data_IF_422376993994
#
_entry.id   IF_422376993994
#
_cell.length_a   1.000
_cell.length_b   1.000
_cell.length_c   1.000
_cell.angle_alpha   90.00
_cell.angle_beta   90.00
_cell.angle_gamma   90.00
#
_symmetry.space_group_name_H-M   'P 1'
#
loop_
_entity.id
_entity.type
_entity.pdbx_description
1 polymer ?
#
# COMPACT_ATOMS: atom_id res chain seq x y z
N UNK A 1 9.69 1.94 -19.30
CA UNK A 1 10.12 1.61 -18.37
C UNK A 1 9.08 3.35 -17.77
N UNK A 2 9.42 3.52 -16.73
CA UNK A 2 8.47 5.03 -15.54
C UNK A 2 8.68 6.19 -16.40
N UNK A 3 9.77 6.32 -17.31
CA UNK A 3 9.47 7.77 -17.96
C UNK A 3 8.26 7.48 -19.18
N UNK A 4 8.17 6.20 -19.31
CA UNK A 4 6.97 6.52 -20.81
C UNK A 4 5.51 6.69 -19.85
N UNK A 5 5.72 5.73 -18.74
CA UNK A 5 4.52 5.79 -17.85
C UNK A 5 4.33 7.65 -17.65
N UNK A 6 5.06 8.30 -16.59
CA UNK A 6 5.01 9.46 -16.31
C UNK A 6 4.51 10.68 -17.33
N UNK A 7 5.16 10.52 -18.87
CA UNK A 7 4.43 11.23 -19.72
C UNK A 7 3.23 10.82 -19.96
N UNK A 8 2.72 9.50 -19.77
CA UNK A 8 1.98 9.26 -20.25
C UNK A 8 0.91 9.76 -18.89
N UNK A 9 1.08 9.76 -17.51
CA UNK A 9 0.01 10.42 -16.97
C UNK A 9 0.23 11.97 -16.89
N UNK A 10 1.16 13.10 -17.13
CA UNK A 10 1.34 14.09 -17.53
C UNK A 10 -0.30 14.27 -18.51
N UNK A 11 0.01 13.86 -19.22
CA UNK A 11 -1.20 14.34 -20.12
C UNK A 11 -2.59 14.21 -19.68
N UNK A 12 -2.68 13.14 -18.89
CA UNK A 12 -3.73 13.21 -18.24
C UNK A 12 -3.62 14.19 -17.22
N UNK A 13 -2.67 15.18 -16.51
CA UNK A 13 -2.64 15.88 -15.69
C UNK A 13 -2.50 14.87 -14.33
N UNK A 14 -2.18 13.66 -14.77
CA UNK A 14 -2.04 13.06 -13.36
C UNK A 14 -0.25 12.43 -12.44
N UNK A 15 0.25 11.71 -11.80
CA UNK A 15 1.13 11.77 -11.55
C UNK A 15 1.38 10.33 -10.84
N UNK A 16 2.61 9.84 -11.33
CA UNK A 16 2.80 8.37 -10.93
C UNK A 16 3.36 8.05 -9.99
N UNK A 17 3.09 6.85 -9.43
CA UNK A 17 3.54 6.41 -8.25
C UNK A 17 3.95 4.96 -8.10
N UNK A 18 4.42 3.97 -7.14
CA UNK A 18 5.44 2.66 -7.36
C UNK A 18 4.93 2.08 -5.42
N UNK A 19 4.59 0.92 -5.70
CA UNK A 19 4.53 0.14 -4.26
C UNK A 19 5.84 -0.80 -4.27
N UNK A 20 6.53 -0.48 -3.07
CA UNK A 20 7.42 -0.84 -3.04
C UNK A 20 7.55 -1.62 -1.44
N UNK A 21 8.36 -3.01 -1.40
CA UNK A 21 8.05 -3.64 -0.01
C UNK A 21 9.73 -3.45 0.66
N UNK A 22 9.66 -2.81 1.82
CA UNK A 22 11.19 -1.94 2.86
C UNK A 22 11.16 -3.49 3.06
N UNK A 23 10.84 -4.47 3.81
CA UNK A 23 11.70 -5.84 3.98
C UNK A 23 11.28 -6.93 2.64
N UNK A 24 11.96 -5.98 1.97
CA UNK A 24 12.45 -7.12 0.65
C UNK A 24 10.76 -7.93 -0.14
N UNK A 25 9.72 -7.40 0.27
CA UNK A 25 8.66 -8.04 -0.06
C UNK A 25 8.47 -9.60 0.32
N UNK A 26 7.50 -10.66 -0.17
CA UNK A 26 6.99 -11.83 0.35
C UNK A 26 7.28 -12.59 -0.58
N UNK A 27 7.81 -14.08 0.35
CA UNK A 27 7.47 -15.69 -0.49
C UNK A 27 8.69 -15.65 -1.40
N UNK A 28 8.75 -16.42 -2.25
CA UNK A 28 9.73 -16.99 -3.34
C UNK A 28 10.58 -15.83 -3.84
N UNK A 29 10.06 -14.39 -4.56
CA UNK A 29 10.61 -13.20 -4.34
C UNK A 29 11.29 -12.43 -3.65
N UNK A 30 10.95 -12.69 -2.48
CA UNK A 30 12.21 -11.87 -1.47
C UNK A 30 13.14 -12.82 -1.75
N UNK A 31 13.25 -14.46 -1.07
CA UNK A 31 14.37 -14.89 -1.35
C UNK A 31 15.34 -15.13 -2.26
N UNK A 32 14.88 -14.78 -3.70
CA UNK A 32 15.49 -14.28 -4.64
C UNK A 32 16.47 -12.68 -4.54
N UNK A 33 15.86 -11.90 -4.22
CA UNK A 33 15.99 -10.85 -4.06
C UNK A 33 17.46 -10.47 -2.67
N UNK A 34 17.21 -11.51 -2.12
CA UNK A 34 17.72 -11.38 -0.74
C UNK A 34 19.01 -12.37 -0.83
N UNK A 35 19.25 -13.32 -1.99
CA UNK A 35 20.35 -14.09 -2.23
C UNK A 35 21.19 -13.15 -3.71
N UNK A 36 20.46 -12.01 -4.06
CA UNK A 36 20.99 -11.29 -5.15
C UNK A 36 21.55 -9.69 -4.07
N UNK A 37 21.01 -9.82 -3.28
CA UNK A 37 21.96 -8.49 -2.44
C UNK A 37 22.73 -9.15 -1.89
N UNK A 38 22.52 -10.55 -1.17
CA UNK A 38 24.23 -10.81 -0.86
C UNK A 38 25.51 -11.12 -1.87
N UNK A 39 24.81 -11.87 -2.73
CA UNK A 39 26.10 -11.68 -3.92
C UNK A 39 26.64 -10.44 -4.00
N UNK A 40 25.87 -8.86 -4.41
CA UNK A 40 25.87 -7.54 -4.72
C UNK A 40 27.05 -7.26 -3.23
N UNK A 41 26.83 -7.59 -1.80
CA UNK A 41 27.24 -6.99 -0.50
C UNK A 41 27.73 -8.05 0.06
N UNK A 42 29.05 -9.18 -0.59
CA UNK A 42 29.67 -10.10 -0.01
C UNK A 42 30.06 -9.54 1.73
N UNK A 43 30.65 -8.53 2.04
CA UNK A 43 31.20 -7.99 3.35
C UNK A 43 30.14 -7.92 4.24
N UNK A 44 28.75 -7.72 4.00
CA UNK A 44 27.76 -7.18 4.28
C UNK A 44 26.26 -8.29 3.84
N UNK A 45 26.37 -9.57 4.62
CA UNK A 45 25.41 -10.45 4.24
C UNK A 45 24.51 -10.14 5.10
N UNK A 46 23.23 -10.02 4.61
CA UNK A 46 21.99 -10.17 5.68
C UNK A 46 21.03 -11.25 5.37
N UNK A 47 20.34 -11.57 6.77
CA UNK A 47 19.51 -12.99 6.70
C UNK A 47 18.66 -12.51 6.28
N UNK A 48 17.85 -11.25 6.45
CA UNK A 48 16.66 -10.97 6.28
C UNK A 48 16.90 -9.01 5.83
N UNK A 49 15.85 -8.44 4.92
CA UNK A 49 15.88 -6.88 4.68
C UNK A 49 15.45 -6.50 5.90
N UNK A 50 16.26 -5.69 6.81
CA UNK A 50 15.94 -4.84 8.23
C UNK A 50 16.14 -3.44 7.29
N UNK A 51 15.17 -2.26 7.85
CA UNK A 51 15.46 -1.07 8.04
C UNK A 51 16.57 -0.66 9.34
N UNK A 52 17.15 -1.61 10.04
CA UNK A 52 18.50 -1.15 11.24
C UNK A 52 19.14 -1.50 10.37
N UNK A 53 19.30 -2.27 9.26
CA UNK A 53 20.77 -2.67 8.82
C UNK A 53 21.13 -1.11 7.88
N UNK A 54 21.86 -0.27 8.19
CA UNK A 54 22.51 0.86 7.73
C UNK A 54 23.09 0.84 6.43
N UNK A 55 23.28 0.13 5.57
CA UNK A 55 23.75 -0.12 4.36
C UNK A 55 22.69 -0.37 3.57
N UNK A 56 21.39 -1.46 3.56
CA UNK A 56 20.04 -1.37 2.87
C UNK A 56 19.73 -0.57 3.53
N UNK A 57 19.55 -0.09 4.74
CA UNK A 57 18.61 1.24 4.74
C UNK A 57 19.27 2.86 3.35
N UNK A 58 20.32 3.02 3.22
CA UNK A 58 21.13 3.69 2.53
C UNK A 58 20.42 3.58 0.96
N UNK A 59 20.45 1.77 0.82
CA UNK A 59 20.54 1.92 -0.31
C UNK A 59 19.11 2.07 -0.95
N UNK A 60 18.06 1.56 0.16
CA UNK A 60 16.60 1.62 -0.31
C UNK A 60 16.17 3.22 -0.56
N UNK A 61 16.55 3.99 0.65
CA UNK A 61 16.09 5.65 0.26
C UNK A 61 17.19 6.05 -1.20
N UNK A 62 17.91 5.55 -0.62
CA UNK A 62 18.94 6.24 -2.28
C UNK A 62 18.15 5.88 -3.65
N UNK A 63 17.66 4.49 -3.45
CA UNK A 63 16.40 4.40 -4.47
C UNK A 63 15.37 4.87 -4.92
N UNK A 64 14.67 5.21 -3.97
CA UNK A 64 13.74 5.85 -3.49
C UNK A 64 13.70 7.53 -3.92
N UNK A 65 14.85 8.29 -3.56
CA UNK A 65 15.01 9.66 -3.85
C UNK A 65 15.80 9.51 -5.11
N UNK A 66 16.34 8.58 -6.16
CA UNK A 66 16.74 8.53 -7.53
C UNK A 66 15.49 8.31 -7.86
N UNK A 67 14.33 7.86 -7.36
CA UNK A 67 13.40 7.66 -8.79
C UNK A 67 12.31 8.96 -8.18
N UNK A 68 12.15 9.30 -7.54
CA UNK A 68 11.53 10.80 -6.98
C UNK A 68 12.26 12.05 -7.85
N UNK A 69 13.50 11.78 -8.42
CA UNK A 69 14.04 12.90 -8.91
C UNK A 69 14.41 12.64 -10.92
N UNK A 70 14.11 10.96 -10.83
CA UNK A 70 14.69 10.67 -12.66
C UNK A 70 12.86 10.34 -13.03
N UNK A 71 11.88 10.19 -12.51
CA UNK A 71 10.73 9.92 -12.56
C UNK A 71 9.85 10.39 -12.34
N UNK A 72 10.08 11.79 -11.32
CA UNK A 72 8.98 12.49 -10.73
C UNK A 72 7.71 11.63 -10.15
N UNK A 73 8.45 10.81 -9.38
CA UNK A 73 7.42 10.59 -8.87
C UNK A 73 6.50 11.29 -7.21
N UNK A 74 5.14 10.62 -7.51
CA UNK A 74 4.34 11.53 -6.85
C UNK A 74 3.96 10.48 -5.72
N UNK A 75 3.95 9.14 -5.18
CA UNK A 75 3.23 8.52 -4.51
C UNK A 75 4.17 7.40 -4.37
N UNK A 76 4.29 6.80 -3.07
CA UNK A 76 5.06 5.96 -2.59
C UNK A 76 4.07 4.76 -2.01
N UNK A 77 3.65 3.37 -2.39
CA UNK A 77 2.73 2.98 -1.34
C UNK A 77 4.09 1.82 -0.74
N UNK A 78 4.51 1.87 0.76
CA UNK A 78 5.05 0.68 1.10
C UNK A 78 3.94 -0.07 2.15
N UNK A 79 4.54 -1.36 1.59
CA UNK A 79 3.89 -2.61 2.14
C UNK A 79 4.45 -3.70 3.09
N UNK A 80 4.64 -3.99 4.19
CA UNK A 80 5.39 -4.69 4.98
C UNK A 80 6.12 -3.73 5.65
N UNK A 81 6.30 -2.78 6.42
CA UNK A 81 6.97 -2.22 7.09
C UNK A 81 7.90 -1.97 8.12
N UNK A 82 7.72 -3.61 8.77
CA UNK A 82 8.53 -4.17 9.83
C UNK A 82 8.26 -5.76 9.23
N UNK A 83 9.50 -5.99 9.78
CA UNK A 83 10.04 -7.55 9.29
C UNK A 83 9.12 -8.66 10.30
N UNK A 84 8.71 -8.14 11.73
CA UNK A 84 8.34 -9.03 12.58
C UNK A 84 6.87 -7.88 13.38
N UNK A 85 6.07 -8.00 12.74
CA UNK A 85 4.99 -7.51 13.20
C UNK A 85 4.58 -8.25 14.78
N UNK A 86 4.60 -8.96 15.13
CA UNK A 86 4.99 -9.57 16.01
C UNK A 86 6.01 -9.65 17.27
N UNK A 87 7.27 -9.62 16.88
CA UNK A 87 7.86 -9.79 17.51
C UNK A 87 8.24 -8.40 18.65
N UNK A 88 8.76 -8.50 19.92
CA UNK A 88 9.10 -7.76 20.50
C UNK A 88 10.28 -7.69 20.65
N UNK A 89 11.32 -6.57 21.25
CA UNK A 89 12.17 -6.40 21.44
C UNK A 89 13.46 -5.08 20.43
N UNK A 90 14.37 -4.86 21.15
CA UNK A 90 15.07 -3.72 20.50
C UNK A 90 15.00 -3.70 18.84
N UNK A 91 15.18 -4.85 18.21
CA UNK A 91 15.37 -4.90 16.50
C UNK A 91 14.03 -4.96 15.91
N UNK A 92 13.33 -5.03 16.80
CA UNK A 92 11.67 -4.69 16.09
C UNK A 92 11.65 -3.16 15.99
N UNK A 93 11.84 -2.49 17.51
CA UNK A 93 12.18 -0.74 17.57
C UNK A 93 13.30 -0.37 16.36
N UNK A 94 13.69 -0.77 16.02
CA UNK A 94 14.99 0.20 15.28
C UNK A 94 14.75 -0.22 14.33
N UNK A 95 13.90 -1.13 13.37
CA UNK A 95 13.13 -1.46 12.08
C UNK A 95 11.51 -0.64 12.22
N UNK A 96 11.11 -0.39 13.46
CA UNK A 96 10.20 0.48 13.11
C UNK A 96 10.59 2.26 12.86
N UNK A 97 11.39 2.83 13.88
CA UNK A 97 11.98 3.68 13.49
C UNK A 97 13.15 3.67 12.38
N UNK A 98 13.45 2.68 11.35
CA UNK A 98 13.74 2.79 10.31
C UNK A 98 13.01 3.34 9.59
N UNK A 99 12.03 2.53 9.21
CA UNK A 99 10.48 2.94 8.35
C UNK A 99 10.48 4.80 8.45
N UNK A 100 10.41 5.60 9.48
CA UNK A 100 10.00 6.50 10.21
C UNK A 100 10.89 7.64 9.61
N UNK A 101 11.91 6.90 9.62
CA UNK A 101 13.57 7.86 8.97
C UNK A 101 13.52 7.89 7.30
N UNK A 102 12.98 6.58 6.94
CA UNK A 102 12.69 6.62 5.37
C UNK A 102 11.79 7.68 4.57
N UNK A 103 10.58 7.78 5.25
CA UNK A 103 9.56 8.83 5.14
C UNK A 103 9.57 10.14 5.25
N UNK A 104 10.85 10.09 6.94
CA UNK A 104 11.59 11.76 6.84
C UNK A 104 12.43 12.29 5.95
N UNK A 105 13.47 11.35 5.44
CA UNK A 105 13.73 11.26 4.21
C UNK A 105 13.37 11.33 2.60
N UNK A 106 12.64 10.81 2.49
CA UNK A 106 11.57 10.80 1.02
C UNK A 106 11.09 12.47 1.60
N UNK A 107 10.21 12.81 2.39
CA UNK A 107 9.82 14.00 2.99
C UNK A 107 10.39 15.37 2.68
N UNK A 108 11.90 15.23 3.40
CA UNK A 108 12.60 16.54 2.85
C UNK A 108 13.28 16.25 1.77
N UNK A 109 12.99 15.37 0.53
CA UNK A 109 13.05 15.56 -1.05
C UNK A 109 12.32 15.96 -1.81
N UNK A 110 10.88 15.75 -1.15
CA UNK A 110 9.59 16.36 -1.69
C UNK A 110 8.76 16.27 -0.57
N UNK A 111 8.33 17.22 -0.52
CA UNK A 111 7.50 17.64 0.45
C UNK A 111 6.08 16.88 -0.12
N UNK A 112 5.67 17.02 -1.34
CA UNK A 112 4.30 16.73 -1.66
C UNK A 112 4.25 15.33 -1.67
N UNK A 113 4.81 14.29 -2.09
CA UNK A 113 5.12 12.90 -1.74
C UNK A 113 3.63 12.95 -1.30
N UNK A 114 3.01 12.14 -1.93
CA UNK A 114 1.78 10.76 -1.35
C UNK A 114 2.53 9.87 -0.46
N UNK A 115 2.24 9.45 0.40
CA UNK A 115 2.87 8.16 1.50
C UNK A 115 1.36 7.38 1.76
N UNK A 116 1.08 6.04 1.39
CA UNK A 116 0.53 5.24 1.78
C UNK A 116 1.59 4.10 2.63
N UNK A 117 1.35 3.75 4.01
CA UNK A 117 1.98 2.64 4.32
C UNK A 117 1.04 1.68 5.13
N UNK A 118 1.12 0.31 4.50
CA UNK A 118 0.17 -0.36 4.62
C UNK A 118 0.45 -1.39 5.64
N UNK A 119 0.21 -2.78 5.22
CA UNK A 119 0.57 -4.07 6.32
C UNK A 119 2.10 -3.73 7.38
N UNK A 120 1.80 -3.49 8.62
CA UNK A 120 2.34 -2.89 9.83
C UNK A 120 1.84 -1.59 9.90
N UNK A 121 0.84 -1.04 9.57
CA UNK A 121 0.20 -0.02 10.57
C UNK A 121 -0.87 -0.05 10.88
N UNK A 122 -2.05 0.54 11.56
CA UNK A 122 -2.98 0.77 12.76
C UNK A 122 -3.58 1.95 12.47
N UNK A 123 -5.16 2.47 12.03
CA UNK A 123 -5.89 3.18 13.08
C UNK A 123 -5.57 3.61 14.28
N UNK A 124 -4.21 4.79 13.82
CA UNK A 124 -3.90 5.89 14.65
C UNK A 124 -3.28 7.33 13.79
N UNK A 125 -3.69 8.34 14.93
CA UNK A 125 -3.84 9.50 14.48
C UNK A 125 -2.15 9.87 14.46
N UNK A 126 -0.95 8.81 15.09
CA UNK A 126 0.82 9.00 15.35
C UNK A 126 1.37 9.14 13.55
N UNK A 127 0.22 8.42 12.74
CA UNK A 127 0.77 7.84 11.62
C UNK A 127 0.51 9.60 10.78
N UNK A 128 -0.50 9.95 10.61
CA UNK A 128 -0.50 11.30 9.86
C UNK A 128 1.09 12.19 10.03
N UNK A 129 1.77 12.08 11.26
CA UNK A 129 3.18 13.11 11.48
C UNK A 129 4.16 12.19 10.11
N UNK A 130 3.72 11.01 9.25
CA UNK A 130 4.58 10.46 8.72
C UNK A 130 3.80 9.66 7.30
N UNK A 131 2.96 9.67 7.59
CA UNK A 131 2.10 9.02 6.01
C UNK A 131 0.95 9.74 5.85
N UNK A 132 0.46 9.95 4.90
CA UNK A 132 -0.90 10.06 4.18
C UNK A 132 -1.87 9.25 4.52
N UNK A 133 -1.80 8.17 4.09
CA UNK A 133 -2.95 7.02 4.57
C UNK A 133 -1.67 5.62 5.18
N UNK A 134 -3.55 5.23 5.42
CA UNK A 134 -2.60 3.70 6.42
C UNK A 134 -3.69 2.49 6.08
N UNK A 135 -3.42 1.03 6.69
CA UNK A 135 -3.39 0.02 5.93
C UNK A 135 -5.16 -0.08 6.89
N UNK A 136 -6.02 -0.72 6.41
CA UNK A 136 -7.69 -0.66 6.78
C UNK A 136 -7.61 -2.05 7.60
N UNK A 137 -6.74 -2.37 7.87
CA UNK A 137 -6.34 -4.26 8.22
C UNK A 137 -7.21 -4.82 7.56
N UNK A 138 -7.02 -6.41 8.48
CA UNK A 138 -8.32 -7.54 7.92
C UNK A 138 -7.79 -7.97 6.25
N UNK A 139 -8.13 -8.92 5.74
CA UNK A 139 -7.79 -9.71 4.52
C UNK A 139 -7.79 -8.91 3.40
N UNK A 140 -7.34 -9.01 2.02
CA UNK A 140 -7.64 -7.62 0.96
C UNK A 140 -8.79 -8.37 0.35
N UNK A 141 -9.51 -9.39 0.18
CA UNK A 141 -11.15 -9.30 -0.06
C UNK A 141 -11.59 -10.52 1.05
N UNK A 142 -12.98 -10.05 1.01
CA UNK A 142 -14.00 -11.18 1.56
C UNK A 142 -15.66 -11.02 1.82
N UNK A 143 -16.50 -11.63 1.74
CA UNK A 143 -17.55 -11.53 1.53
C UNK A 143 -18.47 -12.36 3.17
N UNK A 144 -18.91 -11.53 3.29
CA UNK A 144 -19.74 -10.91 4.52
C UNK A 144 -21.38 -11.03 4.18
N UNK A 145 -22.43 -11.54 5.31
CA UNK A 145 -23.58 -10.71 5.00
C UNK A 145 -24.40 -11.76 3.42
N UNK A 146 -25.30 -11.23 3.05
CA UNK A 146 -26.98 -11.47 3.23
C UNK A 146 -26.70 -11.36 1.30
N UNK A 147 -27.19 -11.37 0.40
CA UNK A 147 -27.27 -10.85 -1.14
C UNK A 147 -26.43 -11.54 -2.03
N UNK A 148 -25.83 -11.18 -3.15
CA UNK A 148 -25.24 -11.69 -4.15
C UNK A 148 -23.33 -11.43 -3.48
N UNK A 149 -22.85 -11.83 -4.64
CA UNK A 149 -21.33 -11.93 -3.74
C UNK A 149 -20.77 -10.07 -3.91
N UNK A 150 -21.90 -9.32 -4.31
CA UNK A 150 -21.71 -7.89 -4.38
C UNK A 150 -22.18 -6.94 -3.26
N UNK A 151 -23.07 -7.28 -3.06
CA UNK A 151 -23.39 -7.10 -1.36
C UNK A 151 -22.47 -7.62 -0.10
N UNK A 152 -22.28 -9.08 -0.80
CA UNK A 152 -21.27 -9.89 0.44
C UNK A 152 -20.22 -9.05 1.06
N UNK A 153 -19.17 -8.36 -0.58
CA UNK A 153 -18.00 -7.68 -0.83
C UNK A 153 -18.19 -6.31 -0.08
N UNK A 154 -19.42 -5.60 -0.78
CA UNK A 154 -19.79 -4.42 -0.29
C UNK A 154 -19.84 -4.32 1.61
N UNK A 155 -20.67 -5.29 1.99
CA UNK A 155 -20.60 -5.46 3.55
C UNK A 155 -19.79 -5.39 3.88
N UNK A 156 -18.66 -6.25 3.14
CA UNK A 156 -17.03 -6.59 4.17
C UNK A 156 -16.11 -5.60 4.38
N UNK A 157 -16.45 -4.51 2.92
CA UNK A 157 -15.52 -3.36 3.28
C UNK A 157 -16.41 -2.35 3.78
N UNK A 158 -17.59 -2.41 4.15
CA UNK A 158 -18.28 -1.27 4.48
C UNK A 158 -18.02 -1.51 6.45
N UNK A 159 -17.79 -2.60 7.07
CA UNK A 159 -17.92 -3.34 7.91
C UNK A 159 -16.51 -2.96 8.50
N UNK A 160 -15.14 -3.05 8.11
CA UNK A 160 -14.03 -2.89 8.08
C UNK A 160 -13.87 -0.96 8.22
N UNK A 161 -14.50 -0.21 7.47
CA UNK A 161 -14.31 0.87 7.42
C UNK A 161 -15.40 1.28 8.97
N UNK A 162 -16.32 0.74 9.48
CA UNK A 162 -17.22 1.17 10.18
C UNK A 162 -16.19 0.80 11.53
N UNK A 163 -15.83 -0.78 11.63
CA UNK A 163 -15.16 -1.54 12.87
C UNK A 163 -13.77 -0.79 13.38
N UNK A 164 -13.16 -0.30 12.21
CA UNK A 164 -12.30 0.09 12.25
C UNK A 164 -11.75 1.17 12.45
N UNK A 165 -12.09 2.30 12.26
CA UNK A 165 -12.15 3.71 11.51
C UNK A 165 -13.15 4.39 12.58
N UNK A 166 -14.35 3.95 12.10
CA UNK A 166 -15.39 5.01 12.62
C UNK A 166 -15.59 4.24 14.19
N UNK A 167 -15.44 3.15 15.19
CA UNK A 167 -15.41 2.84 16.31
C UNK A 167 -13.87 2.74 16.55
N UNK A 168 -12.92 2.09 15.98
CA UNK A 168 -11.86 1.88 16.93
C UNK A 168 -10.62 3.07 16.84
N UNK A 169 -10.97 4.15 16.05
CA UNK A 169 -10.09 5.51 15.65
C UNK A 169 -10.84 6.59 15.62
N UNK A 170 -12.14 7.24 16.18
CA UNK A 170 -12.71 8.29 15.51
C UNK A 170 -12.11 9.65 15.17
N UNK A 171 -10.65 9.79 16.30
CA UNK A 171 -9.65 10.81 15.68
C UNK A 171 -9.46 10.38 14.17
N UNK A 172 -9.10 9.68 13.52
CA UNK A 172 -8.65 9.67 12.35
C UNK A 172 -9.73 9.67 11.26
N UNK A 173 -9.01 11.06 10.34
CA UNK A 173 -9.65 11.01 8.74
C UNK A 173 -10.45 9.34 8.22
N UNK A 174 -11.35 9.57 7.79
CA UNK A 174 -11.18 8.20 6.51
C UNK A 174 -11.00 7.97 5.61
N UNK A 175 -10.74 9.64 4.68
CA UNK A 175 -10.19 9.05 3.66
C UNK A 175 -8.57 9.49 3.79
N UNK A 176 -7.96 9.39 5.15
CA UNK A 176 -6.22 8.25 5.45
C UNK A 176 -6.61 7.02 5.89
N UNK A 177 -7.97 6.36 5.35
CA UNK A 177 -7.71 5.04 4.66
C UNK A 177 -7.50 4.39 3.40
N UNK A 178 -6.48 3.33 3.53
CA UNK A 178 -6.62 2.98 2.52
C UNK A 178 -7.90 1.62 2.61
N UNK A 179 -8.83 1.63 1.15
CA UNK A 179 -9.27 0.47 1.56
C UNK A 179 -9.17 -0.34 -0.01
N UNK A 180 -9.62 -1.83 -0.41
CA UNK A 180 -9.72 -1.91 -1.81
C UNK A 180 -10.75 -0.82 -2.58
N UNK A 181 -9.67 -0.73 -3.55
CA UNK A 181 -10.55 0.24 -4.70
C UNK A 181 -11.61 -0.48 -5.66
N UNK A 182 -12.48 -0.19 -6.93
CA UNK A 182 -13.34 -0.74 -7.29
C UNK A 182 -12.71 -2.68 -7.65
N UNK A 183 -13.71 -2.93 -7.38
CA UNK A 183 -13.84 -4.46 -7.64
C UNK A 183 -14.52 -4.77 -8.86
N UNK A 184 -14.01 -4.89 -9.98
CA UNK A 184 -14.82 -5.35 -11.33
C UNK A 184 -14.17 -6.54 -12.27
N UNK A 185 -14.10 -7.52 -11.07
CA UNK A 185 -13.17 -8.65 -12.27
C UNK A 185 -13.79 -9.17 -12.04
N UNK A 186 -13.36 -10.44 -12.50
CA UNK A 186 -13.61 -11.99 -13.42
C UNK A 186 -13.14 -12.72 -12.14
N UNK A 187 -11.49 -12.45 -11.97
CA UNK A 187 -10.60 -13.35 -11.52
C UNK A 187 -10.35 -12.83 -9.55
N UNK A 188 -9.85 -13.83 -8.63
CA UNK A 188 -9.68 -13.79 -7.79
C UNK A 188 -10.93 -14.21 -6.66
N UNK A 189 -10.83 -14.48 -5.52
CA UNK A 189 -12.21 -15.11 -4.85
C UNK A 189 -12.79 -13.91 -4.47
N UNK A 190 -13.44 -13.00 -4.61
CA UNK A 190 -14.55 -12.19 -5.44
C UNK A 190 -15.01 -12.63 -6.66
N UNK A 191 -14.46 -13.60 -7.09
CA UNK A 191 -13.98 -14.06 -8.48
C UNK A 191 -15.56 -14.30 -8.79
N UNK A 192 -16.18 -13.72 -9.74
CA UNK A 192 -17.46 -13.71 -10.05
C UNK A 192 -18.54 -12.33 -9.76
N UNK A 193 -17.89 -11.43 -9.07
CA UNK A 193 -18.61 -10.16 -9.39
C UNK A 193 -19.06 -9.94 -10.52
N UNK A 194 -20.65 -9.57 -10.71
CA UNK A 194 -21.33 -9.55 -11.86
C UNK A 194 -20.88 -8.65 -12.35
N UNK A 195 -20.40 -8.18 -13.75
CA UNK A 195 -20.30 -7.05 -14.33
C UNK A 195 -21.26 -6.82 -15.17
N UNK A 196 -22.54 -6.87 -15.05
CA UNK A 196 -23.19 -5.73 -15.37
C UNK A 196 -23.12 -4.25 -15.03
N UNK A 197 -24.40 -3.65 -15.81
CA UNK A 197 -23.99 -2.36 -15.70
C UNK A 197 -24.51 -1.94 -14.29
N UNK A 198 -25.55 -2.65 -13.82
CA UNK A 198 -26.25 -1.74 -12.50
C UNK A 198 -25.40 -2.53 -11.67
N UNK A 199 -24.98 -3.66 -11.55
CA UNK A 199 -23.41 -4.39 -10.41
C UNK A 199 -22.29 -3.36 -10.26
N UNK A 200 -22.10 -2.86 -11.30
CA UNK A 200 -21.07 -2.21 -11.71
C UNK A 200 -21.29 -0.25 -11.04
N UNK A 201 -22.35 -0.13 -11.13
CA UNK A 201 -22.89 1.40 -11.01
C UNK A 201 -23.07 1.21 -9.07
N UNK A 202 -23.84 -0.05 -8.84
CA UNK A 202 -23.46 -0.30 -7.15
C UNK A 202 -22.07 -0.41 -6.61
N UNK A 203 -21.49 -1.00 -7.01
CA UNK A 203 -19.64 -0.68 -6.49
C UNK A 203 -19.26 0.97 -6.33
N UNK A 204 -19.24 1.14 -7.60
CA UNK A 204 -19.23 2.33 -7.65
C UNK A 204 -19.58 3.78 -6.98
N UNK A 205 -21.05 3.44 -6.26
CA UNK A 205 -21.94 4.41 -5.51
C UNK A 205 -21.35 3.71 -4.34
N UNK A 206 -21.30 3.01 -4.00
CA UNK A 206 -20.77 2.25 -2.46
C UNK A 206 -19.47 2.65 -2.25
N UNK A 207 -18.55 2.38 -3.48
CA UNK A 207 -17.01 3.07 -2.90
C UNK A 207 -16.49 4.34 -2.68
N UNK A 208 -17.52 5.49 -3.57
CA UNK A 208 -17.80 7.00 -3.85
C UNK A 208 -18.69 7.15 -2.34
N UNK A 209 -19.33 6.45 -1.98
CA UNK A 209 -20.04 7.07 -0.59
C UNK A 209 -19.37 6.66 0.96
N UNK A 210 -18.61 5.28 0.37
CA UNK A 210 -17.47 4.48 1.46
C UNK A 210 -16.34 6.01 2.55
N UNK A 211 -15.92 7.23 1.66
CA UNK A 211 -15.08 8.22 1.73
C UNK A 211 -13.57 8.01 2.01
N UNK A 212 -13.58 6.66 1.65
CA UNK A 212 -11.89 5.90 1.70
C UNK A 212 -10.89 6.88 0.99
N UNK A 213 -10.13 6.56 1.06
CA UNK A 213 -8.93 6.06 -0.05
C UNK A 213 -9.23 5.31 -0.67
N UNK A 214 -9.42 5.11 -2.04
CA UNK A 214 -9.08 4.31 -3.17
C UNK A 214 -7.66 3.70 -3.43
N UNK A 215 -6.98 2.89 -3.26
CA UNK A 215 -5.62 2.96 -3.47
C UNK A 215 -5.51 1.41 -4.38
N UNK A 216 -6.69 0.86 -4.62
CA UNK A 216 -6.41 -0.27 -5.60
C UNK A 216 -6.99 -0.43 -6.63
N UNK A 217 -7.52 -0.53 -7.94
CA UNK A 217 -8.28 -0.91 -8.79
C UNK A 217 -8.52 -2.48 -9.51
N UNK A 218 -9.34 -3.48 -9.09
CA UNK A 218 -9.27 -4.29 -10.08
C UNK A 218 -10.45 -4.57 -10.90
N UNK A 219 -9.92 -4.37 -12.13
CA UNK A 219 -10.85 -4.14 -13.01
C UNK A 219 -9.91 -4.88 -14.34
N UNK A 220 -11.17 -5.47 -14.92
CA UNK A 220 -10.33 -6.45 -16.16
C UNK A 220 -10.16 -5.94 -17.15
N UNK A 221 -9.08 -6.35 -17.48
CA UNK A 221 -8.64 -5.48 -18.96
C UNK A 221 -9.73 -4.99 -19.96
N UNK A 222 -10.80 -6.37 -20.47
CA UNK A 222 -11.24 -6.02 -20.95
C UNK A 222 -12.03 -5.14 -21.22
N UNK A 223 -12.32 -4.12 -19.86
CA UNK A 223 -13.11 -2.93 -19.42
C UNK A 223 -12.75 -1.72 -19.91
N UNK A 224 -11.43 -1.81 -20.22
CA UNK A 224 -10.70 -0.73 -19.86
C UNK A 224 -10.27 0.26 -21.25
N UNK A 225 -10.99 -0.57 -22.41
CA UNK A 225 -10.87 -0.22 -23.64
C UNK A 225 -12.07 0.23 -23.98
#
# INVERSE_FOLDING_TARGET
GFKRIDAAAGRQKAGIGTWLGPVGGYGASKGKRLAYWNVKHPDNKIGNFQLSNKEYFDAFVGRCSQMVKDYNMKYFKFDGISTHFHAKGPGNEEDAEGIIRVLNALRKKKGDLYINCTVGTWASPFWFRYADSVWRQENDFGTIGAGDNRDKWITYRDRLVHEVFVQGSPLMPINSMMTHGLMVTKFGPPACMPRDPENVKKELRCATACGTSLQELYVDRDLMN
#
